data_IF_465764386782
#
_entry.id   IF_465764386782
#
_cell.length_a   1.000
_cell.length_b   1.000
_cell.length_c   1.000
_cell.angle_alpha   90.00
_cell.angle_beta   90.00
_cell.angle_gamma   90.00
#
_symmetry.space_group_name_H-M   'P 1'
#
loop_
_entity.id
_entity.type
_entity.pdbx_description
1 polymer ?
#
# COMPACT_ATOMS: atom_id res chain seq x y z
N UNK A 1 22.40 -6.31 6.45
CA UNK A 1 21.39 -5.86 5.30
C UNK A 1 21.56 -4.84 4.28
N UNK A 2 23.20 -4.57 3.65
CA UNK A 2 23.67 -3.93 2.85
C UNK A 2 23.23 -4.48 1.16
N UNK A 3 23.30 -5.62 1.18
CA UNK A 3 22.86 -6.84 -0.36
C UNK A 3 21.34 -6.78 -0.47
N UNK A 4 20.20 -6.34 -0.02
CA UNK A 4 19.14 -6.75 0.65
C UNK A 4 18.05 -5.74 -0.59
N UNK A 5 17.31 -6.54 -0.96
CA UNK A 5 16.48 -5.73 -1.91
C UNK A 5 15.87 -4.73 -1.50
N UNK A 6 15.33 -4.53 0.14
CA UNK A 6 14.49 -4.13 0.80
C UNK A 6 15.35 -2.79 1.51
N UNK A 7 16.83 -3.00 0.87
CA UNK A 7 17.39 -1.73 1.81
C UNK A 7 16.96 -0.63 1.66
N UNK A 8 16.32 -0.43 0.48
CA UNK A 8 15.44 1.29 0.50
C UNK A 8 14.83 1.89 1.56
N UNK A 9 13.57 0.82 1.58
CA UNK A 9 12.89 0.78 2.44
C UNK A 9 13.37 0.89 4.23
N UNK A 10 14.59 0.03 4.46
CA UNK A 10 14.54 0.03 5.87
C UNK A 10 15.90 1.37 5.88
N UNK A 11 16.43 1.57 5.06
CA UNK A 11 17.83 2.73 4.99
C UNK A 11 17.47 3.76 4.43
N UNK A 12 17.05 3.99 3.13
CA UNK A 12 17.32 5.28 2.76
C UNK A 12 15.57 5.71 1.93
N UNK A 13 14.56 5.52 2.98
CA UNK A 13 13.39 6.27 3.58
C UNK A 13 12.27 5.86 2.22
N UNK A 14 12.77 4.09 1.56
CA UNK A 14 12.09 4.21 0.86
C UNK A 14 10.53 3.70 0.73
N UNK A 15 9.65 3.76 0.41
CA UNK A 15 8.47 2.84 0.48
C UNK A 15 7.91 2.32 0.91
N UNK A 16 7.52 1.21 1.36
CA UNK A 16 6.87 -0.13 0.91
C UNK A 16 6.61 -0.49 -0.01
N UNK A 17 6.67 -2.01 -0.93
CA UNK A 17 6.34 -2.84 -1.92
C UNK A 17 5.14 -2.33 -2.18
N UNK A 18 4.21 -2.17 -3.26
CA UNK A 18 3.23 -1.99 -3.67
C UNK A 18 2.28 -3.32 -3.80
N UNK A 19 2.11 -4.37 -2.65
CA UNK A 19 1.48 -5.41 -2.48
C UNK A 19 -0.32 -5.58 -2.10
N UNK A 20 -1.18 -5.92 -1.87
CA UNK A 20 -2.26 -6.59 -1.28
C UNK A 20 -1.52 -6.16 0.32
N UNK A 21 -0.58 -6.92 0.79
CA UNK A 21 0.02 -6.66 2.17
C UNK A 21 0.16 -5.33 2.58
N UNK A 22 0.25 -4.44 2.14
CA UNK A 22 0.72 -3.40 2.20
C UNK A 22 -0.51 -2.47 1.96
N UNK A 23 -1.66 -3.08 1.37
CA UNK A 23 -3.03 -2.44 1.41
C UNK A 23 -3.45 -1.85 2.37
N UNK A 24 -3.83 -0.66 2.97
CA UNK A 24 -5.49 -0.27 3.76
C UNK A 24 -6.75 -1.23 4.12
N UNK A 25 -7.27 -1.71 3.04
CA UNK A 25 -8.23 -2.40 2.49
C UNK A 25 -7.85 -3.88 2.95
N UNK A 26 -6.43 -4.65 3.11
CA UNK A 26 -6.11 -6.49 3.17
C UNK A 26 -5.75 -6.11 4.64
N UNK A 27 -6.69 -7.60 5.31
CA UNK A 27 -6.29 -7.62 6.35
C UNK A 27 -5.81 -9.32 6.26
N UNK A 28 -5.02 -9.49 7.71
CA UNK A 28 -4.62 -10.86 8.11
C UNK A 28 -5.84 -11.17 8.50
N UNK A 29 -6.53 -12.35 7.96
CA UNK A 29 -6.90 -13.61 9.15
C UNK A 29 -6.23 -15.32 9.22
N UNK A 30 -7.16 -15.70 9.89
CA UNK A 30 -6.81 -16.98 10.09
C UNK A 30 -6.85 -17.87 8.37
N UNK A 31 -5.74 -17.90 8.13
CA UNK A 31 -5.50 -18.90 6.85
C UNK A 31 -5.18 -18.40 5.88
N UNK A 32 -4.94 -16.63 5.78
CA UNK A 32 -4.56 -16.12 4.63
C UNK A 32 -4.78 -14.34 4.99
N UNK A 33 -5.89 -13.98 3.49
CA UNK A 33 -5.65 -12.27 3.84
C UNK A 33 -7.18 -12.36 2.93
N UNK A 34 -8.28 -10.83 3.65
CA UNK A 34 -9.33 -10.77 3.36
C UNK A 34 -9.25 -9.31 2.80
N UNK A 35 -9.50 -8.93 1.28
CA UNK A 35 -9.73 -7.39 1.12
C UNK A 35 -11.09 -7.37 1.27
N UNK A 36 -11.09 -6.06 1.86
CA UNK A 36 -12.57 -5.44 2.27
C UNK A 36 -13.15 -4.95 1.35
N UNK A 37 -12.06 -4.25 0.21
CA UNK A 37 -12.73 -3.66 -0.88
C UNK A 37 -13.56 -4.59 -2.01
N UNK A 38 -13.31 -5.45 -2.20
CA UNK A 38 -13.55 -6.59 -3.13
C UNK A 38 -14.23 -7.91 -2.55
N UNK A 39 -14.64 -7.95 -1.11
CA UNK A 39 -15.03 -8.69 -0.05
C UNK A 39 -14.85 -9.82 -0.61
N UNK A 40 -13.29 -10.23 -0.49
CA UNK A 40 -12.86 -11.48 -0.72
C UNK A 40 -11.20 -12.32 -0.21
N UNK A 41 -11.13 -13.05 -0.33
CA UNK A 41 -10.02 -14.06 -0.13
C UNK A 41 -8.70 -13.70 -0.80
N UNK A 42 -8.11 -13.33 -0.59
CA UNK A 42 -6.59 -13.22 -1.72
C UNK A 42 -6.20 -14.44 -1.71
N UNK A 43 -6.03 -14.91 -3.09
CA UNK A 43 -4.74 -15.97 -3.20
C UNK A 43 -3.44 -15.63 -2.71
N UNK A 44 -2.58 -16.84 -3.10
CA UNK A 44 -1.01 -16.10 -2.70
C UNK A 44 -0.49 -15.50 -3.89
N UNK A 45 -0.69 -15.50 -5.21
CA UNK A 45 -0.43 -14.77 -6.36
C UNK A 45 -0.75 -13.67 -6.05
N UNK A 46 -1.79 -13.00 -5.83
CA UNK A 46 -2.71 -11.69 -5.75
C UNK A 46 -1.95 -10.76 -4.51
N UNK A 47 -2.17 -11.17 -3.68
CA UNK A 47 -0.94 -10.94 -2.56
C UNK A 47 0.05 -9.82 -2.62
N UNK A 48 0.70 -10.61 -3.77
CA UNK A 48 2.56 -10.21 -4.33
C UNK A 48 2.06 -8.74 -5.21
N UNK A 49 0.74 -9.15 -6.25
CA UNK A 49 0.91 -8.03 -7.27
C UNK A 49 0.14 -6.87 -6.89
N UNK A 50 -0.99 -6.74 -5.89
CA UNK A 50 -1.98 -5.83 -5.39
C UNK A 50 -2.60 -5.46 -6.53
N UNK A 51 -3.98 -4.94 -6.54
CA UNK A 51 -4.71 -4.25 -7.22
C UNK A 51 -4.67 -3.36 -7.64
N UNK A 52 -5.66 -2.51 -9.04
CA UNK A 52 -5.28 -1.07 -9.02
C UNK A 52 -6.01 -0.53 -8.40
N UNK A 53 -6.61 -0.77 -6.88
CA UNK A 53 -7.36 -0.17 -6.56
C UNK A 53 -6.29 -0.10 -4.54
N UNK A 54 -5.45 -0.05 -5.03
CA UNK A 54 -4.45 -0.02 -3.85
C UNK A 54 -4.25 1.41 -2.98
N UNK A 55 -4.35 1.30 -1.45
CA UNK A 55 -3.61 2.19 -1.15
C UNK A 55 -3.21 1.86 0.30
N UNK A 56 -1.84 2.49 0.31
CA UNK A 56 -1.03 1.62 1.54
C UNK A 56 -1.87 2.37 2.39
N UNK A 57 -1.21 1.12 3.54
CA UNK A 57 -1.31 1.48 4.72
C UNK A 57 -0.88 2.39 5.39
N UNK A 58 -1.16 3.17 6.32
CA UNK A 58 -0.68 4.98 6.74
C UNK A 58 0.64 4.51 7.03
N UNK A 59 1.23 3.56 8.67
CA UNK A 59 1.88 3.42 8.93
C UNK A 59 3.50 2.92 8.34
N UNK A 60 3.66 2.71 6.83
CA UNK A 60 4.05 2.15 5.97
C UNK A 60 4.60 3.32 5.55
N UNK A 61 3.73 4.54 5.49
CA UNK A 61 4.74 5.60 3.86
C UNK A 61 5.52 6.24 5.68
N UNK A 62 6.56 6.65 5.21
CA UNK A 62 7.33 7.84 6.50
C UNK A 62 6.93 9.53 6.05
N UNK A 63 5.32 9.38 6.23
CA UNK A 63 4.87 10.99 6.23
C UNK A 63 3.40 10.88 7.13
N UNK A 64 2.53 12.12 7.17
CA UNK A 64 1.88 12.20 8.23
C UNK A 64 0.55 12.20 7.23
N UNK A 65 -0.46 11.48 7.49
CA UNK A 65 -1.71 11.70 6.45
C UNK A 65 -2.22 12.89 6.89
N UNK A 66 -2.61 13.81 5.81
CA UNK A 66 -2.99 15.27 5.76
C UNK A 66 -4.40 15.01 5.38
N UNK A 67 -5.12 14.56 4.42
CA UNK A 67 -5.72 14.28 3.86
C UNK A 67 -6.75 12.83 3.41
N UNK A 68 -7.79 12.44 3.54
CA UNK A 68 -8.49 11.06 2.65
C UNK A 68 -9.85 11.36 2.61
N UNK A 69 -9.93 10.35 1.63
CA UNK A 69 -11.49 9.91 1.07
C UNK A 69 -11.17 8.53 1.02
N UNK A 70 -12.31 7.80 -0.02
CA UNK A 70 -12.48 6.69 -0.35
C UNK A 70 -11.66 6.01 -1.12
N UNK A 71 -11.34 7.02 -2.10
CA UNK A 71 -10.12 6.46 -3.02
C UNK A 71 -8.49 7.25 -3.52
N UNK A 72 -8.33 7.97 -2.30
CA UNK A 72 -7.35 8.75 -2.27
C UNK A 72 -6.51 8.85 -0.83
N UNK A 73 -5.30 9.04 -0.59
CA UNK A 73 -4.44 9.24 0.72
C UNK A 73 -3.59 10.47 0.06
N UNK A 74 -3.63 11.49 1.36
CA UNK A 74 -2.30 12.10 1.05
C UNK A 74 -1.38 12.58 2.07
N UNK A 75 -0.13 12.28 1.79
CA UNK A 75 1.05 12.47 2.83
C UNK A 75 1.38 13.78 2.73
N UNK A 76 1.67 14.31 4.02
CA UNK A 76 2.86 15.28 4.30
C UNK A 76 3.99 14.53 5.01
N UNK A 77 5.53 14.80 3.53
CA UNK A 77 6.26 13.81 3.64
C UNK A 77 7.57 14.71 4.90
N UNK A 78 8.56 13.86 5.36
CA UNK A 78 9.62 14.98 5.74
C UNK A 78 10.08 15.73 5.75
N UNK A 79 10.34 16.34 4.24
CA UNK A 79 11.08 17.07 3.74
C UNK A 79 10.15 18.47 3.64
N UNK A 80 8.87 18.17 3.75
CA UNK A 80 7.59 19.14 3.75
C UNK A 80 6.90 19.02 2.41
N UNK A 81 7.53 18.46 1.97
CA UNK A 81 6.47 17.98 0.10
C UNK A 81 4.98 16.97 0.84
N UNK A 82 4.16 17.23 -0.34
CA UNK A 82 2.81 16.17 -0.24
C UNK A 82 2.69 15.04 -1.32
N UNK A 83 2.43 14.09 -0.86
CA UNK A 83 2.76 12.84 -2.15
C UNK A 83 1.09 12.21 -2.13
N UNK A 84 0.70 12.30 -3.20
CA UNK A 84 -0.96 11.52 -2.70
C UNK A 84 -1.00 10.24 -3.47
N UNK A 85 -1.43 8.95 -2.96
CA UNK A 85 -1.49 8.14 -3.24
C UNK A 85 -3.41 7.95 -3.92
N UNK A 86 -3.24 7.99 -5.09
CA UNK A 86 -4.28 8.08 -5.80
C UNK A 86 -5.24 6.74 -6.56
N UNK A 87 -6.08 6.53 -6.04
CA UNK A 87 -6.76 4.72 -6.54
C UNK A 87 -7.69 5.14 -7.68
N UNK A 88 -8.14 6.08 -7.86
CA UNK A 88 -9.49 6.69 -8.98
C UNK A 88 -8.97 6.37 -9.93
N UNK A 89 -8.02 5.91 -10.93
CA UNK A 89 -7.42 5.76 -12.18
C UNK A 89 -6.55 4.57 -12.25
N UNK A 90 -7.33 3.74 -12.34
CA UNK A 90 -6.74 2.33 -12.62
C UNK A 90 -6.03 1.73 -13.72
N UNK A 91 -4.79 2.57 -13.54
CA UNK A 91 -4.09 2.30 -14.70
C UNK A 91 -3.08 0.57 -14.35
N UNK A 92 -4.21 -0.04 -14.51
CA UNK A 92 -3.21 -1.95 -14.60
C UNK A 92 -4.35 -2.46 -13.65
N UNK A 93 -5.35 -3.51 -13.65
CA UNK A 93 -5.88 -4.28 -13.68
C UNK A 93 -5.20 -5.91 -12.97
N UNK A 94 -5.26 -6.75 -12.26
CA UNK A 94 -6.59 -6.84 -11.84
C UNK A 94 -6.84 -7.14 -10.35
N UNK A 95 -7.84 -7.26 -9.65
CA UNK A 95 -7.70 -8.01 -8.35
C UNK A 95 -7.55 -9.59 -8.11
#
# INVERSE_FOLDING_TARGET
>A
CRFCDHHAACHDGGGAAVTCRSCLHATPVDGGWHCARHDRMLAPAEQRTACGRHLFIPDLIPGEVIDAGDDVVTYRMADGSTWTNDARSPEAAPC
#
